data_IF_642956323123
#
_entry.id   IF_642956323123
#
_cell.length_a   1.000
_cell.length_b   1.000
_cell.length_c   1.000
_cell.angle_alpha   90.00
_cell.angle_beta   90.00
_cell.angle_gamma   90.00
#
_symmetry.space_group_name_H-M   'P 1'
#
loop_
_entity.id
_entity.type
_entity.pdbx_description
1 polymer ?
#
# COMPACT_ATOMS: atom_id res chain seq x y z
N UNK A 1 20.83 -15.59 -5.35
CA UNK A 1 19.60 -14.91 -5.45
C UNK A 1 19.05 -13.71 -5.82
N UNK A 2 18.49 -13.27 -6.70
CA UNK A 2 18.19 -11.84 -7.05
C UNK A 2 16.74 -11.50 -6.58
N UNK A 3 16.33 -10.49 -5.99
CA UNK A 3 15.23 -9.71 -5.76
C UNK A 3 13.87 -10.36 -6.73
N UNK A 4 14.35 -10.45 -8.31
CA UNK A 4 13.13 -10.79 -8.99
C UNK A 4 12.61 -12.37 -8.23
N UNK A 5 13.90 -13.34 -8.09
CA UNK A 5 13.49 -14.77 -7.74
C UNK A 5 12.74 -14.74 -6.57
N UNK A 6 12.97 -13.83 -5.57
CA UNK A 6 12.50 -13.73 -4.31
C UNK A 6 11.33 -12.84 -4.50
N UNK A 7 10.96 -12.42 -5.45
CA UNK A 7 9.30 -11.75 -5.42
C UNK A 7 8.56 -12.39 -5.81
N UNK A 8 9.09 -13.40 -7.29
CA UNK A 8 8.17 -14.77 -7.89
C UNK A 8 7.71 -16.26 -6.65
N UNK A 9 8.44 -16.26 -5.58
CA UNK A 9 8.38 -16.86 -4.68
C UNK A 9 7.06 -16.20 -3.09
N UNK A 10 7.44 -15.10 -3.20
CA UNK A 10 6.44 -14.18 -2.39
C UNK A 10 4.64 -14.46 -2.76
N UNK A 11 4.57 -14.82 -1.33
CA UNK A 11 2.34 -14.80 -2.18
C UNK A 11 2.30 -13.41 -1.89
N UNK A 12 0.97 -13.04 -2.78
CA UNK A 12 0.17 -11.81 -3.10
C UNK A 12 0.19 -10.95 -1.96
N UNK A 13 -0.35 -10.91 -0.77
CA UNK A 13 -0.67 -10.32 0.90
C UNK A 13 0.69 -10.21 1.05
N UNK A 14 2.07 -10.90 1.31
CA UNK A 14 3.20 -10.72 1.65
C UNK A 14 3.74 -9.67 1.07
N UNK A 15 3.79 -9.83 -0.71
CA UNK A 15 4.05 -8.51 -1.46
C UNK A 15 3.30 -7.25 -1.34
N UNK A 16 1.83 -7.37 -0.92
CA UNK A 16 1.20 -6.26 -0.51
C UNK A 16 1.55 -5.60 0.72
N UNK A 17 1.76 -6.76 1.77
CA UNK A 17 2.23 -5.94 2.86
C UNK A 17 3.50 -4.70 2.89
N UNK A 18 4.41 -5.68 2.31
CA UNK A 18 5.72 -4.88 1.83
C UNK A 18 5.46 -4.03 1.27
N UNK A 19 4.46 -3.69 0.21
CA UNK A 19 4.43 -2.67 -0.90
C UNK A 19 3.80 -1.60 0.03
N UNK A 20 3.29 -1.80 0.84
CA UNK A 20 2.18 -1.03 1.95
C UNK A 20 3.03 -0.19 2.95
N UNK A 21 4.05 -0.97 3.62
CA UNK A 21 4.60 -0.86 4.68
C UNK A 21 6.14 0.41 3.59
N UNK A 22 6.48 0.16 2.31
CA UNK A 22 7.29 1.41 1.61
C UNK A 22 5.92 2.38 1.52
N UNK A 23 5.03 2.62 1.65
CA UNK A 23 4.31 3.39 1.23
C UNK A 23 4.07 4.45 2.73
N UNK A 24 3.55 3.62 3.55
CA UNK A 24 3.48 4.30 5.07
C UNK A 24 4.99 5.04 5.22
N UNK A 25 6.07 4.64 4.72
CA UNK A 25 7.67 5.73 5.21
C UNK A 25 7.74 6.81 4.17
N UNK A 26 6.65 6.58 2.87
CA UNK A 26 6.96 7.79 2.04
C UNK A 26 5.82 8.44 1.75
N UNK A 27 4.99 8.82 1.75
CA UNK A 27 4.18 9.25 1.92
C UNK A 27 3.66 10.27 2.81
N UNK A 28 4.71 10.51 4.22
CA UNK A 28 5.11 11.64 5.19
C UNK A 28 5.49 12.31 4.69
N UNK A 29 6.97 11.85 3.61
CA UNK A 29 8.29 12.53 3.71
C UNK A 29 7.55 13.28 2.15
N UNK A 30 6.71 13.04 1.22
CA UNK A 30 5.90 13.25 0.23
C UNK A 30 4.70 14.37 0.40
N UNK A 31 4.73 14.79 1.70
CA UNK A 31 3.46 15.86 2.41
C UNK A 31 2.40 15.35 2.27
N UNK A 32 2.23 13.79 2.20
CA UNK A 32 1.08 13.09 1.97
C UNK A 32 0.65 12.48 3.70
N UNK A 33 -0.72 12.59 4.04
CA UNK A 33 -1.30 11.76 4.93
C UNK A 33 -1.53 10.62 5.11
N UNK A 34 -0.46 9.63 5.42
CA UNK A 34 -0.51 8.13 5.66
C UNK A 34 -1.55 7.39 6.67
N UNK A 35 -2.20 8.34 7.31
CA UNK A 35 -3.52 7.69 7.97
C UNK A 35 -4.84 7.47 7.01
N UNK A 36 -4.08 7.65 5.69
CA UNK A 36 -4.81 7.22 4.76
C UNK A 36 -4.87 5.71 4.20
N UNK A 37 -3.75 5.20 4.73
CA UNK A 37 -3.29 3.64 4.00
C UNK A 37 -3.71 2.53 5.73
N UNK A 38 -4.33 3.41 6.94
CA UNK A 38 -4.91 2.55 7.85
C UNK A 38 -6.09 1.37 7.69
N UNK A 39 -6.78 1.97 6.65
CA UNK A 39 -8.07 0.41 6.45
C UNK A 39 -7.54 -0.18 5.51
N UNK A 40 -6.28 0.20 4.83
CA UNK A 40 -5.89 -1.13 3.76
C UNK A 40 -4.76 -1.67 4.63
N UNK A 41 -4.00 -1.25 5.86
CA UNK A 41 -3.25 -2.36 6.60
C UNK A 41 -4.48 -2.94 7.38
N UNK A 42 -4.99 -2.86 7.96
CA UNK A 42 -6.26 -3.51 8.46
C UNK A 42 -6.88 -4.92 7.67
N UNK A 43 -7.43 -4.31 6.83
CA UNK A 43 -7.72 -5.23 5.44
C UNK A 43 -6.62 -6.52 4.65
N UNK A 44 -5.57 -6.34 5.01
CA UNK A 44 -4.35 -6.87 4.85
C UNK A 44 -3.94 -7.40 6.09
N UNK A 45 -4.26 -7.48 7.19
CA UNK A 45 -3.81 -7.79 8.38
C UNK A 45 -5.44 -8.71 9.07
N UNK A 46 -6.18 -8.58 8.39
CA UNK A 46 -7.77 -9.12 8.51
C UNK A 46 -7.58 -10.72 7.42
N UNK A 47 -6.86 -10.69 6.63
CA UNK A 47 -6.93 -10.95 5.14
C UNK A 47 -8.21 -11.48 4.41
N UNK A 48 -8.82 -10.11 4.69
CA UNK A 48 -9.61 -9.93 4.01
C UNK A 48 -9.24 -9.33 2.16
N UNK A 49 -10.32 -9.05 1.32
CA UNK A 49 -9.89 -8.46 0.31
C UNK A 49 -9.41 -6.93 0.13
N UNK A 50 -8.40 -6.60 -0.11
CA UNK A 50 -7.84 -5.12 0.01
C UNK A 50 -7.56 -4.64 -0.66
N UNK A 51 -8.55 -5.07 -2.35
CA UNK A 51 -8.41 -4.49 -3.64
C UNK A 51 -9.68 -3.18 -3.52
N UNK A 52 -10.71 -3.13 -2.63
CA UNK A 52 -11.31 -2.00 -2.56
C UNK A 52 -10.48 -0.97 -2.26
N UNK A 53 -10.32 -1.14 -0.87
CA UNK A 53 -9.33 -0.35 -0.04
C UNK A 53 -8.17 -0.08 -0.77
N UNK A 54 -7.27 -0.27 -1.37
CA UNK A 54 -6.19 -0.15 -1.99
C UNK A 54 -6.83 1.15 -3.43
N UNK A 55 -8.16 0.83 -4.10
CA UNK A 55 -8.18 1.73 -4.77
C UNK A 55 -8.90 2.99 -4.41
N UNK A 56 -9.82 3.04 -3.23
CA UNK A 56 -9.89 3.95 -2.19
C UNK A 56 -8.54 4.67 -1.56
N UNK A 57 -7.36 4.23 -1.26
CA UNK A 57 -6.07 4.62 -0.98
C UNK A 57 -5.27 5.52 -1.72
N UNK A 58 -5.24 5.04 -3.21
CA UNK A 58 -5.17 5.17 -4.30
C UNK A 58 -5.30 6.91 -4.52
N UNK A 59 -6.74 7.10 -4.30
CA UNK A 59 -7.97 8.01 -4.79
C UNK A 59 -7.64 9.24 -4.31
N UNK A 60 -7.51 9.20 -3.00
CA UNK A 60 -7.24 9.97 -1.84
C UNK A 60 -6.24 10.41 -1.74
N UNK A 61 -4.76 9.64 -1.96
CA UNK A 61 -3.29 10.19 -2.28
C UNK A 61 -3.36 10.92 -3.54
N UNK A 62 -3.87 10.87 -4.89
CA UNK A 62 -4.12 11.69 -6.02
C UNK A 62 -4.63 13.09 -5.38
N UNK A 63 -5.88 12.64 -4.50
CA UNK A 63 -6.59 14.48 -4.65
C UNK A 63 -5.34 15.02 -3.79
N UNK A 64 -5.09 14.73 -3.00
CA UNK A 64 -3.82 14.86 -1.73
C UNK A 64 -2.75 15.83 -3.08
N UNK A 65 -2.18 14.88 -3.98
CA UNK A 65 -0.90 15.24 -5.43
C UNK A 65 -1.54 16.72 -6.13
N UNK A 66 -2.81 16.90 -5.53
CA UNK A 66 -3.50 17.87 -6.97
C UNK A 66 -3.27 17.30 -8.51
N UNK A 67 -3.37 15.89 -8.61
CA UNK A 67 -3.34 14.99 -9.66
C UNK A 67 -4.64 14.03 -9.55
N UNK A 68 -5.54 15.27 -10.71
CA UNK A 68 -6.93 15.10 -9.98
C UNK A 68 -7.29 14.53 -11.78
#
# INVERSE_FOLDING_TARGET
MSLVELIAQADERGLAASGLACLDRCVPVLGGDDEVLRPLWARLAEGGDWRGPLAEARSALAAAAGVA
#
